data_IF_341990981391
#
_entry.id   IF_341990981391
#
_cell.length_a   1.000
_cell.length_b   1.000
_cell.length_c   1.000
_cell.angle_alpha   90.00
_cell.angle_beta   90.00
_cell.angle_gamma   90.00
#
_symmetry.space_group_name_H-M   'P 1'
#
loop_
_entity.id
_entity.type
_entity.pdbx_description
1 polymer ?
#
# COMPACT_ATOMS: atom_id res chain seq x y z
N UNK A 1 -0.26 27.67 -4.81
CA UNK A 1 -0.88 26.55 -3.28
C UNK A 1 -0.05 24.91 -3.78
N UNK A 2 0.36 24.51 -2.43
CA UNK A 2 0.98 23.24 -2.45
C UNK A 2 -0.10 22.16 -2.97
N UNK A 3 0.06 21.00 -4.27
CA UNK A 3 -0.87 20.07 -4.27
C UNK A 3 -1.00 18.73 -3.16
N UNK A 4 -1.93 18.90 -2.67
CA UNK A 4 -2.43 17.98 -2.19
C UNK A 4 -2.24 16.29 -2.85
N UNK A 5 -1.88 15.22 -2.82
CA UNK A 5 -2.10 14.49 -3.16
C UNK A 5 -3.35 13.66 -2.87
N UNK A 6 -4.46 13.73 -3.51
CA UNK A 6 -5.68 13.67 -3.15
C UNK A 6 -6.42 12.26 -3.23
N UNK A 7 -5.21 11.83 -4.25
CA UNK A 7 -5.56 9.90 -4.42
C UNK A 7 -4.62 9.32 -2.84
N UNK A 8 -4.14 9.79 -1.89
CA UNK A 8 -3.27 9.20 -1.05
C UNK A 8 -4.39 8.79 0.02
N UNK A 9 -5.82 9.35 0.25
CA UNK A 9 -6.24 8.45 1.45
C UNK A 9 -7.28 7.34 0.53
N UNK A 10 -7.90 7.98 -0.75
CA UNK A 10 -7.82 6.77 -0.90
C UNK A 10 -7.21 5.04 -1.55
N UNK A 11 -5.65 5.75 -1.66
CA UNK A 11 -4.65 4.18 -1.82
C UNK A 11 -4.76 3.50 -0.76
N UNK A 12 -4.57 4.74 0.69
CA UNK A 12 -4.33 3.79 2.06
C UNK A 12 -5.45 3.12 2.17
N UNK A 13 -6.52 3.38 1.61
CA UNK A 13 -7.86 2.49 2.53
C UNK A 13 -7.84 1.47 1.36
N UNK A 14 -7.41 1.35 0.45
CA UNK A 14 -7.58 0.23 -1.02
C UNK A 14 -6.70 -0.74 -0.25
N UNK A 15 -5.19 -0.74 0.24
CA UNK A 15 -4.25 -1.29 0.91
C UNK A 15 -4.59 -2.08 2.15
N UNK A 16 -5.22 -0.81 2.87
CA UNK A 16 -5.68 -1.44 4.70
C UNK A 16 -6.93 -2.32 4.45
N UNK A 17 -7.80 -1.89 3.66
CA UNK A 17 -8.96 -2.98 3.00
C UNK A 17 -8.46 -4.49 2.98
N UNK A 18 -7.12 -4.65 1.44
CA UNK A 18 -6.67 -5.49 1.19
C UNK A 18 -5.99 -6.50 2.17
N UNK A 19 -5.20 -5.86 3.38
CA UNK A 19 -4.59 -6.81 4.09
C UNK A 19 -5.63 -7.26 5.14
N UNK A 20 -6.83 -7.13 5.36
CA UNK A 20 -7.49 -6.98 6.26
C UNK A 20 -8.21 -7.95 5.36
N UNK A 21 -8.45 -7.84 3.96
CA UNK A 21 -8.88 -9.35 4.13
C UNK A 21 -8.13 -10.84 3.82
N UNK A 22 -6.91 -10.12 3.54
CA UNK A 22 -5.68 -11.45 3.57
C UNK A 22 -5.90 -12.02 5.25
N UNK A 23 -5.86 -11.14 6.02
CA UNK A 23 -5.78 -11.44 7.52
C UNK A 23 -7.03 -12.64 7.99
N UNK A 24 -8.20 -12.12 7.74
CA UNK A 24 -9.59 -12.49 8.24
C UNK A 24 -10.30 -13.27 7.19
N UNK A 25 -9.61 -13.39 5.90
CA UNK A 25 -9.76 -14.41 4.87
C UNK A 25 -10.83 -13.94 4.16
N UNK A 26 -11.76 -14.54 3.55
CA UNK A 26 -12.83 -14.18 2.68
C UNK A 26 -13.44 -14.91 1.42
N UNK A 27 -14.87 -15.27 1.39
CA UNK A 27 -15.19 -15.76 0.50
C UNK A 27 -15.71 -14.77 -0.78
N UNK A 28 -15.22 -15.15 -1.77
CA UNK A 28 -14.81 -13.98 -3.39
C UNK A 28 -16.61 -13.59 -3.63
N UNK A 29 -17.08 -14.82 -3.73
CA UNK A 29 -18.39 -14.40 -4.21
C UNK A 29 -19.46 -13.38 -3.19
N UNK A 30 -19.29 -13.06 -2.04
CA UNK A 30 -19.76 -12.63 -1.08
C UNK A 30 -18.91 -11.29 -0.85
N UNK A 31 -17.87 -11.00 -1.61
CA UNK A 31 -17.53 -9.81 -1.54
C UNK A 31 -17.97 -8.84 -2.31
N UNK A 32 -18.97 -7.58 -1.95
CA UNK A 32 -19.05 -6.27 -2.71
C UNK A 32 -18.04 -6.15 -3.97
N UNK A 33 -18.62 -5.72 -4.93
CA UNK A 33 -18.08 -5.46 -5.94
C UNK A 33 -16.95 -4.34 -5.98
N UNK A 34 -17.05 -3.04 -5.50
CA UNK A 34 -15.87 -2.42 -4.70
C UNK A 34 -14.78 -3.20 -3.91
N UNK A 35 -15.09 -4.22 -3.51
CA UNK A 35 -13.91 -5.13 -2.38
C UNK A 35 -13.49 -5.72 -3.59
N UNK A 36 -14.11 -6.90 -4.18
CA UNK A 36 -13.48 -7.51 -5.38
C UNK A 36 -12.58 -6.80 -6.21
N UNK A 37 -12.78 -5.28 -6.28
CA UNK A 37 -11.82 -4.57 -7.21
C UNK A 37 -10.53 -4.33 -6.74
N UNK A 38 -10.82 -3.83 -5.06
CA UNK A 38 -9.93 -3.71 -4.19
C UNK A 38 -8.72 -4.53 -4.20
N UNK A 39 -9.47 -5.56 -3.71
CA UNK A 39 -8.65 -7.01 -3.59
C UNK A 39 -7.60 -7.17 -5.11
N UNK A 40 -8.26 -7.28 -6.44
CA UNK A 40 -7.66 -7.63 -7.17
C UNK A 40 -6.30 -6.84 -7.48
N UNK A 41 -6.94 -5.73 -7.54
CA UNK A 41 -5.61 -4.57 -7.72
C UNK A 41 -4.72 -4.76 -7.33
N UNK A 42 -4.89 -4.83 -5.87
CA UNK A 42 -3.60 -5.01 -4.72
C UNK A 42 -2.82 -5.53 -4.33
N UNK A 43 -3.77 -7.09 -4.63
CA UNK A 43 -2.76 -8.40 -4.75
C UNK A 43 -2.29 -8.57 -5.81
N UNK A 44 -2.39 -8.27 -7.54
CA UNK A 44 -1.33 -7.73 -9.15
C UNK A 44 -0.58 -7.34 -8.35
N UNK A 45 -0.73 -5.52 -8.25
CA UNK A 45 0.30 -4.73 -7.68
C UNK A 45 1.31 -4.98 -6.67
N UNK A 46 0.99 -5.75 -5.51
CA UNK A 46 1.97 -6.31 -4.39
C UNK A 46 2.78 -7.17 -4.53
N UNK A 47 2.10 -8.18 -5.48
CA UNK A 47 2.81 -9.44 -6.31
C UNK A 47 4.03 -9.16 -7.58
N UNK A 48 3.41 -8.52 -8.68
CA UNK A 48 4.32 -7.97 -9.31
C UNK A 48 5.42 -6.77 -9.31
N UNK A 49 5.06 -5.85 -8.31
CA UNK A 49 5.75 -4.25 -7.94
C UNK A 49 6.68 -4.81 -7.21
N UNK A 50 6.33 -5.36 -5.94
CA UNK A 50 7.61 -5.29 -4.90
C UNK A 50 8.27 -6.27 -4.65
N UNK A 51 9.52 -6.24 -4.25
CA UNK A 51 10.53 -7.44 -4.15
C UNK A 51 9.79 -7.78 -2.24
N UNK A 52 10.05 -9.24 -1.86
CA UNK A 52 9.98 -9.21 -0.29
C UNK A 52 10.25 -8.96 0.73
N UNK A 53 11.18 -7.81 0.51
CA UNK A 53 11.57 -7.21 2.20
C UNK A 53 10.58 -6.26 1.80
N UNK A 54 9.87 -5.46 0.46
CA UNK A 54 9.18 -4.28 0.21
C UNK A 54 7.86 -4.56 0.95
N UNK A 55 7.35 -5.59 0.03
CA UNK A 55 5.98 -6.27 0.72
C UNK A 55 6.03 -6.59 2.39
N UNK A 56 6.94 -6.99 2.75
CA UNK A 56 7.16 -6.92 4.44
C UNK A 56 6.79 -5.76 4.99
N UNK A 57 7.77 -4.65 4.45
CA UNK A 57 7.27 -3.23 5.06
C UNK A 57 5.72 -3.04 4.67
N UNK A 58 4.97 -3.21 3.60
CA UNK A 58 3.83 -2.54 3.29
C UNK A 58 3.05 -3.85 4.27
N UNK A 59 3.05 -4.57 4.67
CA UNK A 59 2.55 -5.32 5.29
C UNK A 59 2.49 -4.87 6.89
N UNK A 60 3.34 -4.85 7.24
CA UNK A 60 3.95 -4.37 8.45
C UNK A 60 3.03 -2.97 8.49
N UNK A 61 3.16 -1.84 7.29
CA UNK A 61 2.92 -0.50 7.82
C UNK A 61 0.92 -0.21 7.50
N UNK A 62 0.81 -1.01 6.92
CA UNK A 62 -0.75 -1.13 6.56
C UNK A 62 -1.45 -2.16 7.38
N UNK A 63 -0.91 -3.16 8.25
CA UNK A 63 -1.59 -4.18 9.33
C UNK A 63 -1.80 -3.22 10.71
N UNK A 64 -0.76 -2.05 10.60
CA UNK A 64 -0.46 -1.31 12.06
C UNK A 64 -2.15 -1.15 12.46
N UNK A 65 -2.17 -1.27 14.23
CA UNK A 65 -3.52 -0.66 14.37
C UNK A 65 -3.18 0.51 15.44
N UNK A 66 -1.91 0.84 15.11
CA UNK A 66 -1.66 2.33 16.18
C UNK A 66 -2.24 3.33 14.80
N UNK A 67 -3.31 4.20 15.13
CA UNK A 67 -3.52 5.36 14.43
C UNK A 67 -2.17 6.08 13.64
N UNK A 68 -1.62 6.13 14.36
CA UNK A 68 0.41 6.78 14.21
C UNK A 68 0.71 6.19 13.23
N UNK A 69 1.01 6.68 11.80
CA UNK A 69 1.81 6.30 10.89
C UNK A 69 3.19 6.12 11.03
N UNK A 70 3.36 7.67 11.57
CA UNK A 70 4.43 7.23 11.90
C UNK A 70 5.66 6.28 13.05
N UNK A 71 4.57 6.19 14.11
CA UNK A 71 5.12 5.03 15.12
C UNK A 71 5.25 3.80 14.57
N UNK A 72 4.53 3.36 13.43
CA UNK A 72 4.48 2.43 12.73
C UNK A 72 6.14 2.25 11.71
N UNK A 73 6.16 3.35 11.33
CA UNK A 73 7.61 3.27 10.42
C UNK A 73 8.45 3.72 11.15
N UNK A 74 8.92 4.16 12.32
CA UNK A 74 10.00 4.39 13.36
C UNK A 74 10.04 3.31 13.74
N UNK A 75 8.56 1.93 14.10
CA UNK A 75 9.09 0.97 15.00
C UNK A 75 10.18 0.10 13.97
N UNK A 76 9.47 0.10 12.50
CA UNK A 76 10.21 -0.73 11.73
C UNK A 76 11.48 -0.44 11.46
N UNK A 77 11.72 0.43 11.26
CA UNK A 77 12.88 1.30 10.91
C UNK A 77 14.02 0.59 12.49
N UNK A 78 13.60 0.89 13.42
CA UNK A 78 14.54 0.49 14.69
C UNK A 78 14.72 -1.70 14.26
N UNK A 79 13.42 -2.14 14.22
CA UNK A 79 13.69 -3.66 14.45
C UNK A 79 14.40 -3.94 13.21
N UNK A 80 14.38 -3.20 11.93
CA UNK A 80 14.83 -4.05 10.88
C UNK A 80 16.27 -3.23 10.72
N UNK A 81 16.43 -1.90 11.24
CA UNK A 81 17.59 -1.51 10.96
C UNK A 81 17.64 -0.80 9.57
N UNK A 82 16.54 -0.35 8.86
CA UNK A 82 16.37 0.59 7.83
C UNK A 82 15.99 1.33 7.88
N UNK A 83 16.34 2.98 7.18
CA UNK A 83 15.89 4.07 7.60
C UNK A 83 14.81 4.45 7.36
N UNK A 84 14.13 5.41 7.91
CA UNK A 84 12.64 5.61 7.73
C UNK A 84 12.49 6.26 6.53
N UNK A 85 13.44 6.95 5.85
CA UNK A 85 13.32 7.50 4.44
C UNK A 85 12.84 6.48 3.40
N UNK A 86 13.61 5.08 3.54
CA UNK A 86 13.48 4.18 2.77
C UNK A 86 12.27 3.59 2.99
N UNK A 87 11.50 3.77 4.41
CA UNK A 87 10.14 2.75 4.61
C UNK A 87 9.28 3.67 3.61
N UNK A 88 9.51 5.02 4.01
CA UNK A 88 8.24 6.10 3.45
C UNK A 88 8.59 5.93 1.75
N UNK A 89 9.74 6.11 1.05
CA UNK A 89 9.56 5.37 0.19
C UNK A 89 8.72 4.56 -0.76
N UNK A 90 9.23 3.16 -0.38
CA UNK A 90 8.53 1.90 -0.34
C UNK A 90 7.16 2.61 -0.12
N UNK A 91 6.12 2.85 1.07
CA UNK A 91 4.83 3.46 0.89
C UNK A 91 4.01 4.15 0.03
N UNK A 92 4.82 5.20 0.02
CA UNK A 92 4.25 6.05 -1.02
C UNK A 92 4.30 5.92 -3.05
N UNK A 93 5.72 4.68 -3.12
CA UNK A 93 5.60 4.08 -4.67
C UNK A 93 4.35 2.32 -4.45
N UNK A 94 3.85 2.34 -3.31
CA UNK A 94 2.63 1.22 -3.53
C UNK A 94 1.27 2.00 -3.47
N UNK A 95 1.52 3.25 -2.68
CA UNK A 95 -0.07 4.25 -3.03
C UNK A 95 0.05 4.60 -4.64
N UNK A 96 0.88 5.02 -4.72
CA UNK A 96 0.97 5.57 -6.58
C UNK A 96 0.77 4.46 -7.10
N UNK A 97 0.91 3.21 -7.17
CA UNK A 97 1.12 2.09 -8.00
C UNK A 97 -0.27 1.32 -8.13
N UNK A 98 -1.37 1.71 -6.92
CA UNK A 98 -2.44 0.85 -6.81
C UNK A 98 -3.62 2.15 -7.58
N UNK A 99 -3.27 3.40 -7.86
CA UNK A 99 -3.71 4.46 -8.17
C UNK A 99 -3.19 4.68 -9.85
N UNK A 100 -2.18 3.92 -10.13
CA UNK A 100 -1.91 4.17 -11.76
C UNK A 100 -2.36 2.57 -12.00
N UNK A 101 -3.01 1.90 -11.35
CA UNK A 101 -3.16 0.44 -11.90
C UNK A 101 -4.72 0.91 -11.91
N UNK A 102 -5.46 1.47 -11.48
CA UNK A 102 -6.92 1.82 -11.31
C UNK A 102 -7.31 2.85 -12.61
N UNK A 103 -6.32 3.06 -13.21
CA UNK A 103 -6.71 4.13 -13.94
C UNK A 103 -6.49 5.71 -13.61
N UNK A 104 -6.20 5.99 -12.59
CA UNK A 104 -6.16 7.42 -11.83
C UNK A 104 -5.37 8.19 -11.88
N UNK A 105 -4.21 7.89 -11.96
CA UNK A 105 -2.65 8.38 -12.84
C UNK A 105 -2.52 7.55 -13.76
N UNK A 106 -1.32 8.57 -14.54
CA UNK A 106 -0.59 7.77 -15.62
C UNK A 106 0.56 7.06 -15.25
N UNK A 107 0.72 6.16 -15.64
CA UNK A 107 1.86 5.50 -15.11
C UNK A 107 3.24 5.98 -15.56
N UNK A 108 4.36 5.99 -14.58
CA UNK A 108 5.39 6.41 -14.92
C UNK A 108 6.72 5.47 -15.06
N UNK A 109 7.42 6.18 -16.33
CA UNK A 109 8.14 4.75 -16.84
C UNK A 109 9.50 4.80 -15.92
N UNK A 110 9.98 3.48 -16.39
CA UNK A 110 11.11 3.21 -15.28
C UNK A 110 11.93 4.26 -14.92
N UNK A 111 12.40 4.67 -13.56
CA UNK A 111 13.82 5.46 -13.50
C UNK A 111 12.82 6.54 -13.88
N UNK A 112 11.79 7.30 -13.44
CA UNK A 112 10.82 8.46 -13.36
C UNK A 112 11.03 9.05 -11.84
N UNK A 113 11.08 8.41 -10.99
CA UNK A 113 10.99 8.10 -9.34
C UNK A 113 11.85 9.93 -8.69
#
# INVERSE_FOLDING_TARGET
>A
MKNIEWWRGTATHMWRTYFAMQRDGFDWDKLTQPNQRIYAVCHHVFLSRFVKTDQDILQYYFTSRWGDDLYAVEDYSLKHNIPTKVIWIVIRRANRAVMEECGFLEKKEDGDE
#
